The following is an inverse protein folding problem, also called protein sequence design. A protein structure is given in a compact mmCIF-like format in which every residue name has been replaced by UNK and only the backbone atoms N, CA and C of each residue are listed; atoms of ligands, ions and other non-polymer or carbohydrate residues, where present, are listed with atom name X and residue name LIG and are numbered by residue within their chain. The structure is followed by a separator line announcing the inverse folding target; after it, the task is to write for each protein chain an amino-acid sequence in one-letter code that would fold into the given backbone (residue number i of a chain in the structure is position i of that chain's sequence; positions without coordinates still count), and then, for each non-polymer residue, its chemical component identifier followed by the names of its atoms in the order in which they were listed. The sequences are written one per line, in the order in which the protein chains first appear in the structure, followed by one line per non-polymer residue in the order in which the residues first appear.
data_IF_698608555798
#
_entry.id   IF_698608555798
#
_cell.length_a   1.000
_cell.length_b   1.000
_cell.length_c   1.000
_cell.angle_alpha   90.00
_cell.angle_beta   90.00
_cell.angle_gamma   90.00
#
_symmetry.space_group_name_H-M   'P 1'
#
loop_
_entity.id
_entity.type
_entity.pdbx_description
1 polymer ?
#
# COMPACT_ATOMS: atom_id res chain seq x y z
N UNK A 1 22.26 -28.20 18.17
CA UNK A 1 22.31 -26.86 17.98
C UNK A 1 22.57 -26.15 16.67
N UNK A 2 23.68 -26.82 16.34
CA UNK A 2 24.06 -26.65 14.79
C UNK A 2 22.16 -26.52 13.61
N UNK A 3 22.04 -27.51 13.71
CA UNK A 3 20.48 -28.13 13.16
C UNK A 3 20.06 -26.92 13.21
N UNK A 4 19.46 -26.29 14.58
CA UNK A 4 18.42 -25.36 14.80
C UNK A 4 18.92 -23.71 14.03
N UNK A 5 20.22 -23.70 13.94
CA UNK A 5 20.21 -22.62 13.10
C UNK A 5 19.70 -22.74 12.12
N UNK A 6 20.44 -23.62 11.19
CA UNK A 6 19.75 -23.79 9.66
C UNK A 6 18.67 -23.88 9.62
N UNK A 7 17.79 -24.23 9.96
CA UNK A 7 16.56 -24.43 10.36
C UNK A 7 15.93 -23.18 10.02
N UNK A 8 16.20 -22.34 11.56
CA UNK A 8 15.89 -20.92 11.75
C UNK A 8 15.75 -20.00 10.41
N UNK A 9 17.22 -20.05 9.51
CA UNK A 9 17.78 -19.88 8.67
C UNK A 9 16.95 -19.96 7.45
N UNK A 10 16.22 -20.88 7.32
CA UNK A 10 15.59 -21.20 6.40
C UNK A 10 14.06 -20.88 6.27
N UNK A 11 13.79 -20.63 7.98
CA UNK A 11 12.67 -20.01 7.95
C UNK A 11 12.62 -18.74 7.39
N UNK A 12 13.29 -17.69 8.13
CA UNK A 12 13.74 -16.85 7.47
C UNK A 12 13.66 -16.31 6.38
N UNK A 13 14.31 -16.75 5.58
CA UNK A 13 14.07 -16.59 4.02
C UNK A 13 12.73 -16.97 3.63
N UNK A 14 11.96 -18.12 3.98
CA UNK A 14 10.90 -18.48 3.56
C UNK A 14 9.79 -17.12 4.00
N UNK A 15 9.85 -16.74 5.14
CA UNK A 15 9.15 -15.55 6.15
C UNK A 15 9.41 -14.55 5.33
N UNK A 16 10.77 -13.85 4.77
CA UNK A 16 11.04 -12.79 3.54
C UNK A 16 10.36 -12.90 2.40
N UNK A 17 10.53 -14.07 1.95
CA UNK A 17 9.61 -14.48 0.58
C UNK A 17 7.84 -14.48 0.32
N UNK A 18 7.02 -14.37 1.43
CA UNK A 18 5.97 -14.43 1.92
C UNK A 18 5.51 -12.75 2.46
N UNK A 19 6.25 -11.99 2.87
CA UNK A 19 6.17 -10.94 3.55
C UNK A 19 5.91 -10.34 2.38
N UNK A 20 5.85 -9.94 0.89
CA UNK A 20 5.91 -8.73 0.01
C UNK A 20 4.34 -7.97 0.58
N UNK A 21 3.20 -8.32 0.77
CA UNK A 21 1.67 -7.60 0.78
C UNK A 21 2.42 -6.42 1.90
N UNK A 22 2.81 -7.02 3.12
CA UNK A 22 3.34 -6.13 4.25
C UNK A 22 3.89 -5.13 4.18
N UNK A 23 4.89 -5.68 2.88
CA UNK A 23 6.20 -3.95 2.43
C UNK A 23 5.05 -2.91 2.08
N UNK A 24 3.62 -2.86 2.10
CA UNK A 24 3.05 -1.57 2.32
C UNK A 24 2.82 -0.94 3.51
N UNK A 25 3.07 -1.44 4.51
CA UNK A 25 3.12 -0.90 5.76
C UNK A 25 4.21 -0.14 6.29
N UNK A 26 3.53 0.60 7.00
CA UNK A 26 4.94 1.85 7.07
C UNK A 26 4.61 3.45 7.42
N UNK A 27 5.08 4.43 7.21
CA UNK A 27 5.21 5.75 7.57
C UNK A 27 5.44 5.70 6.01
N UNK A 28 4.88 7.10 5.44
CA UNK A 28 5.53 7.25 3.65
C UNK A 28 5.00 8.72 3.66
N UNK A 29 6.06 9.52 2.28
CA UNK A 29 5.88 10.64 2.45
C UNK A 29 5.41 10.27 0.89
N UNK A 30 3.80 11.35 0.82
CA UNK A 30 3.35 11.36 -0.58
C UNK A 30 4.03 12.50 -1.06
N UNK A 31 4.64 12.19 -2.12
CA UNK A 31 5.48 13.49 -2.85
C UNK A 31 4.40 14.12 -3.63
N UNK A 32 3.35 13.84 -4.52
CA UNK A 32 2.85 14.70 -5.12
C UNK A 32 1.99 15.65 -4.00
N UNK A 33 1.64 15.85 -2.38
CA UNK A 33 1.20 16.85 -2.16
C UNK A 33 2.06 17.04 -0.21
N UNK A 34 3.23 16.40 -0.70
CA UNK A 34 3.44 16.72 0.91
C UNK A 34 3.28 16.43 1.96
N UNK A 35 2.41 15.31 2.27
CA UNK A 35 1.68 14.81 3.13
C UNK A 35 2.60 13.56 3.81
N UNK A 36 2.94 13.24 5.10
CA UNK A 36 2.69 11.93 6.11
C UNK A 36 1.62 11.34 6.03
N UNK A 37 1.64 10.19 6.03
CA UNK A 37 0.77 8.94 6.06
C UNK A 37 1.26 7.98 6.44
N UNK A 38 0.20 7.03 7.16
CA UNK A 38 0.86 5.76 7.44
C UNK A 38 -0.23 4.67 7.14
N UNK A 39 0.40 3.85 6.80
CA UNK A 39 -0.20 2.49 6.34
C UNK A 39 0.02 0.92 7.37
N UNK A 40 -1.29 0.95 7.71
CA UNK A 40 -1.56 0.04 8.61
C UNK A 40 -2.41 -0.78 8.52
N UNK A 41 -2.52 -2.05 9.52
CA UNK A 41 -3.81 -3.29 9.32
C UNK A 41 -4.38 -2.87 10.58
N UNK A 42 -5.98 -2.38 10.32
CA UNK A 42 -6.86 -1.98 11.56
C UNK A 42 -7.34 -3.51 11.98
N UNK A 43 -8.02 -3.36 13.31
CA UNK A 43 -8.82 -4.39 13.76
C UNK A 43 -9.15 -5.82 13.14
N UNK A 44 -9.47 -5.29 12.16
CA UNK A 44 -9.91 -6.43 11.11
C UNK A 44 -9.04 -6.84 10.59
N UNK A 45 -7.43 -6.71 10.36
CA UNK A 45 -7.03 -6.88 9.68
C UNK A 45 -6.84 -6.42 8.20
N UNK A 46 -7.35 -5.53 8.31
CA UNK A 46 -7.77 -4.96 6.46
C UNK A 46 -6.59 -3.94 6.93
N UNK A 47 -5.80 -3.21 5.31
CA UNK A 47 -4.87 -2.53 5.08
C UNK A 47 -5.70 -1.24 5.58
N UNK A 48 -5.11 -0.29 5.38
CA UNK A 48 -5.99 0.97 5.98
C UNK A 48 -4.68 2.36 5.50
N UNK A 49 -4.71 3.06 5.62
CA UNK A 49 -3.94 4.30 4.98
C UNK A 49 -4.64 5.70 5.85
N UNK A 50 -3.70 6.32 6.88
CA UNK A 50 -4.30 7.83 7.68
C UNK A 50 -3.21 8.64 7.48
N UNK A 51 -3.94 9.95 6.96
CA UNK A 51 -2.95 10.87 7.01
C UNK A 51 -2.24 11.41 8.73
N UNK A 52 -1.00 11.31 9.32
CA UNK A 52 -0.83 11.59 10.53
C UNK A 52 -1.65 13.04 10.52
N UNK A 53 -1.43 13.83 10.34
CA UNK A 53 -1.76 15.07 10.84
C UNK A 53 -3.18 14.94 11.73
N UNK A 54 -3.92 14.67 10.97
CA UNK A 54 -5.44 14.42 11.23
C UNK A 54 -5.99 13.32 11.33
N UNK A 55 -5.63 12.11 11.31
CA UNK A 55 -6.36 10.59 11.33
C UNK A 55 -7.26 10.65 10.18
N UNK A 56 -7.29 12.04 9.12
CA UNK A 56 -7.92 10.92 8.68
C UNK A 56 -7.66 10.09 7.48
N UNK A 57 -8.66 8.56 7.26
CA UNK A 57 -8.44 7.75 6.66
C UNK A 57 -8.48 8.01 5.30
N UNK A 58 -7.69 8.12 4.48
CA UNK A 58 -7.39 8.31 3.04
C UNK A 58 -7.54 7.24 1.99
N UNK A 59 -7.16 5.80 2.74
CA UNK A 59 -6.94 4.53 1.53
C UNK A 59 -7.44 3.44 2.62
N UNK A 60 -8.56 2.28 2.28
CA UNK A 60 -9.28 1.46 2.70
C UNK A 60 -9.51 0.63 1.35
N UNK A 61 -8.40 -1.00 1.82
CA UNK A 61 -8.83 -1.95 1.02
C UNK A 61 -10.23 -2.48 1.14
N UNK A 62 -10.18 -2.72 -0.81
CA UNK A 62 -11.39 -3.34 -1.05
C UNK A 62 -11.86 -4.91 -0.73
N UNK A 63 -12.92 -5.32 -0.25
CA UNK A 63 -13.44 -6.57 -0.20
C UNK A 63 -12.53 -7.83 -0.63
N UNK A 64 -12.19 -7.33 -2.28
CA UNK A 64 -11.80 -8.24 -2.93
C UNK A 64 -10.39 -7.73 -3.23
N UNK A 65 -9.90 -7.61 -2.07
CA UNK A 65 -8.17 -7.03 -2.14
C UNK A 65 -7.77 -8.87 -2.74
N UNK A 66 -6.81 -8.24 -3.73
CA UNK A 66 -6.26 -9.50 -4.34
C UNK A 66 -4.57 -9.04 -4.67
N UNK A 67 -3.51 -10.13 -3.98
CA UNK A 67 -1.93 -9.63 -4.08
C UNK A 67 -1.54 -10.51 -5.40
N UNK A 68 -0.56 -9.75 -6.48
CA UNK A 68 -0.10 -9.98 -7.54
C UNK A 68 1.27 -10.52 -7.41
N UNK A 69 2.02 -11.53 -7.11
CA UNK A 69 3.23 -11.59 -6.70
C UNK A 69 4.06 -11.13 -8.04
N UNK A 70 3.47 -11.87 -9.02
CA UNK A 70 4.01 -11.41 -10.74
C UNK A 70 4.24 -10.01 -10.67
N UNK A 71 3.38 -9.31 -10.20
CA UNK A 71 3.10 -7.75 -10.48
C UNK A 71 4.00 -6.93 -9.54
N UNK A 72 3.94 -7.62 -8.29
CA UNK A 72 4.66 -7.06 -7.06
C UNK A 72 3.16 -6.15 -6.13
N UNK A 73 1.74 -6.26 -6.83
CA UNK A 73 1.02 -5.15 -6.16
C UNK A 73 0.25 -5.71 -5.99
N UNK A 74 -0.58 -4.98 -5.31
CA UNK A 74 -2.16 -5.19 -4.19
C UNK A 74 -3.13 -4.51 -4.75
N UNK A 75 -4.71 -5.02 -5.18
CA UNK A 75 -5.42 -4.60 -5.95
C UNK A 75 -7.20 -5.04 -5.07
N UNK A 76 -7.80 -4.37 -5.33
CA UNK A 76 -8.00 -2.61 -5.59
C UNK A 76 -8.11 -2.31 -4.16
N UNK A 77 -7.58 -0.92 -4.01
CA UNK A 77 -8.03 -0.23 -2.59
C UNK A 77 -9.10 1.30 -3.39
N UNK A 78 -9.84 1.62 -2.10
CA UNK A 78 -10.74 3.28 -2.46
C UNK A 78 -9.38 4.20 -1.62
N UNK A 79 -9.25 4.95 -2.51
CA UNK A 79 -8.69 6.00 -2.49
C UNK A 79 -9.38 7.49 -2.29
N UNK A 80 -9.25 8.24 -0.97
CA UNK A 80 -10.20 9.68 -1.14
C UNK A 80 -9.30 10.71 -0.10
N UNK A 81 -8.74 11.22 -0.68
CA UNK A 81 -7.96 12.97 0.01
C UNK A 81 -9.10 13.28 0.73
N UNK A 82 -9.14 14.35 1.77
CA UNK A 82 -10.03 15.50 2.18
C UNK A 82 -10.21 16.24 1.13
N UNK A 83 -9.84 16.60 0.36
CA UNK A 83 -9.43 18.04 -1.03
C UNK A 83 -10.70 17.34 -2.62
N UNK A 84 -10.22 16.12 -2.08
CA UNK A 84 -11.34 15.46 -3.68
C UNK A 84 -12.57 15.37 -3.58
N UNK A 85 -13.10 15.36 -4.23
CA UNK A 85 -14.27 15.00 -4.72
C UNK A 85 -15.40 14.00 -5.02
N UNK A 86 -14.30 12.87 -5.00
CA UNK A 86 -15.14 11.40 -6.03
C UNK A 86 -13.81 10.97 -5.10
N UNK A 87 -14.16 9.29 -4.81
CA UNK A 87 -13.10 8.89 -4.39
C UNK A 87 -12.33 7.70 -5.40
N UNK A 88 -11.30 6.95 -5.71
CA UNK A 88 -10.51 6.42 -6.96
C UNK A 88 -10.44 4.64 -6.55
N UNK A 89 -10.69 4.08 -7.42
CA UNK A 89 -10.33 2.64 -7.38
C UNK A 89 -8.62 2.89 -7.85
N UNK A 90 -8.16 2.16 -6.84
CA UNK A 90 -6.37 2.31 -6.98
C UNK A 90 -5.62 1.07 -6.38
N UNK A 91 -4.61 0.51 -6.79
CA UNK A 91 -3.74 0.04 -6.75
C UNK A 91 -2.35 0.03 -6.47
N UNK A 92 -1.88 -0.57 -5.24
CA UNK A 92 -0.51 -0.51 -5.02
C UNK A 92 0.56 -1.32 -5.74
N UNK A 93 2.01 -0.87 -6.48
CA UNK A 93 2.80 -1.42 -7.07
C UNK A 93 4.13 -1.07 -5.54
N UNK A 94 4.32 -2.30 -5.39
CA UNK A 94 5.68 -1.94 -4.59
C UNK A 94 6.92 -2.08 -5.27
N UNK A 95 7.47 -1.11 -5.23
CA UNK A 95 8.66 -1.18 -6.07
C UNK A 95 10.42 -1.70 -5.64
N UNK A 96 11.11 -1.69 -6.74
CA UNK A 96 12.31 -2.26 -6.30
C UNK A 96 13.00 -1.83 -5.33
N UNK A 97 12.66 -0.85 -5.35
CA UNK A 97 13.50 0.74 -4.20
C UNK A 97 13.06 0.73 -2.84
N UNK A 98 12.10 0.04 -2.50
CA UNK A 98 11.31 -0.19 -1.37
C UNK A 98 10.05 0.74 -1.23
N UNK A 99 9.87 1.69 -1.92
CA UNK A 99 8.60 3.11 -2.45
C UNK A 99 7.77 2.05 -3.34
N UNK A 100 6.30 2.73 -2.48
CA UNK A 100 5.24 2.77 -3.25
C UNK A 100 5.00 3.57 -4.66
N UNK A 101 4.33 2.80 -5.03
CA UNK A 101 3.41 4.19 -6.26
C UNK A 101 2.17 3.00 -6.63
N UNK A 102 1.11 4.06 -6.55
CA UNK A 102 -0.28 4.35 -5.72
C UNK A 102 -1.02 4.90 -7.61
N UNK A 103 -1.84 4.21 -8.25
CA UNK A 103 -1.81 4.44 -9.42
C UNK A 103 -3.80 3.70 -9.73
N UNK A 104 -4.58 5.05 -9.97
CA UNK A 104 -6.24 4.59 -10.27
C UNK A 104 -6.25 5.25 -11.62
N UNK A 105 -7.36 4.83 -11.97
CA UNK A 105 -7.94 5.42 -12.98
C UNK A 105 -9.71 4.84 -13.11
N UNK A 106 -10.53 6.37 -13.48
CA UNK A 106 -11.79 6.54 -13.22
C UNK A 106 -12.50 6.94 -14.96
N UNK A 107 -13.48 6.34 -15.42
CA UNK A 107 -14.00 6.74 -16.65
C UNK A 107 -15.47 7.12 -15.75
N UNK A 108 -15.51 8.47 -16.63
CA UNK A 108 -16.33 9.29 -16.91
C UNK A 108 -17.08 9.52 -17.74
N UNK A 109 -18.14 10.05 -18.27
CA UNK A 109 -19.05 10.61 -18.92
C UNK A 109 -18.00 11.82 -19.93
N UNK A 110 -17.53 12.45 -19.13
CA UNK A 110 -16.51 13.42 -19.81
C UNK A 110 -15.16 13.02 -20.14
N UNK A 111 -14.72 11.64 -19.62
CA UNK A 111 -13.40 11.82 -19.85
C UNK A 111 -12.75 10.61 -19.04
N UNK A 112 -11.61 10.00 -18.72
CA UNK A 112 -10.68 9.04 -18.49
C UNK A 112 -10.21 9.87 -17.51
N UNK A 113 -9.94 9.52 -16.00
CA UNK A 113 -9.14 10.06 -15.24
C UNK A 113 -7.88 9.37 -14.52
N UNK A 114 -6.90 10.02 -14.72
CA UNK A 114 -5.76 9.11 -13.85
C UNK A 114 -5.53 10.08 -12.85
N UNK A 115 -5.31 9.00 -11.66
CA UNK A 115 -4.35 9.53 -10.04
C UNK A 115 -3.08 8.76 -10.49
N UNK A 116 -2.08 9.24 -9.89
CA UNK A 116 -0.66 8.99 -9.62
C UNK A 116 -0.43 9.28 -8.51
N UNK A 117 0.29 8.48 -7.24
CA UNK A 117 0.77 8.89 -6.44
C UNK A 117 2.04 8.22 -5.91
N UNK A 118 3.48 8.77 -5.61
CA UNK A 118 4.61 7.87 -5.52
C UNK A 118 4.89 7.86 -3.82
N UNK A 119 4.76 6.85 -3.36
CA UNK A 119 4.83 6.81 -1.53
C UNK A 119 6.21 6.65 -1.51
N UNK A 120 6.95 7.96 -0.21
CA UNK A 120 8.41 7.59 -0.43
C UNK A 120 8.70 6.58 1.31
N UNK A 121 9.27 5.75 1.41
CA UNK A 121 9.53 5.28 2.89
C UNK A 121 10.27 6.48 3.74
N UNK A 122 9.62 6.31 5.23
CA UNK A 122 10.13 7.08 5.84
C UNK A 122 10.15 6.52 7.23
N UNK A 123 11.66 6.93 7.94
CA UNK A 123 11.98 6.21 8.57
C UNK A 123 11.72 6.32 9.83
#
# INVERSE_FOLDING_TARGET
MKKIFILLGMLLLGIVSYAKEDDVLGTWLVKENGKIVEIYKNETGEYTGKIKENNFIFLKQNNDLTYSKERNSLAYFTLKFPEDKFFWNVWINIEKDGNLFIKGTENTVVGKYITELHLIRQK
#
